data_IF_150449696700
#
_entry.id   IF_150449696700
#
_cell.length_a   1.000
_cell.length_b   1.000
_cell.length_c   1.000
_cell.angle_alpha   90.00
_cell.angle_beta   90.00
_cell.angle_gamma   90.00
#
_symmetry.space_group_name_H-M   'P 1'
#
loop_
_entity.id
_entity.type
_entity.pdbx_description
1 polymer ?
#
# COMPACT_ATOMS: atom_id res chain seq x y z
N UNK A 1 14.81 -7.59 0.15
CA UNK A 1 14.53 -6.08 0.46
C UNK A 1 12.81 -5.39 0.25
N UNK A 2 12.50 -5.20 -1.50
CA UNK A 2 11.71 -4.98 -1.76
C UNK A 2 10.17 -5.94 -0.80
N UNK A 3 10.41 -6.93 -0.91
CA UNK A 3 9.26 -8.11 0.43
C UNK A 3 9.43 -7.12 2.08
N UNK A 4 10.64 -7.26 2.28
CA UNK A 4 10.54 -6.57 3.65
C UNK A 4 9.73 -5.29 3.96
N UNK A 5 10.51 -4.37 3.14
CA UNK A 5 9.67 -3.36 2.89
C UNK A 5 8.02 -3.13 2.96
N UNK A 6 7.52 -4.08 1.82
CA UNK A 6 6.28 -4.42 1.49
C UNK A 6 5.63 -4.71 2.59
N UNK A 7 6.32 -5.94 2.99
CA UNK A 7 5.52 -6.55 4.54
C UNK A 7 5.26 -5.61 5.78
N UNK A 8 6.15 -5.12 5.95
CA UNK A 8 6.57 -3.99 6.84
C UNK A 8 5.32 -2.73 6.65
N UNK A 9 5.37 -2.03 5.56
CA UNK A 9 4.15 -1.27 5.34
C UNK A 9 3.08 -1.77 5.69
N UNK A 10 2.66 -2.66 5.01
CA UNK A 10 1.61 -3.68 5.22
C UNK A 10 1.08 -3.82 6.78
N UNK A 11 1.95 -4.43 7.02
CA UNK A 11 1.98 -4.79 8.90
C UNK A 11 1.50 -3.04 9.52
N UNK A 12 2.15 -1.75 9.40
CA UNK A 12 2.02 -1.09 9.60
C UNK A 12 0.54 -0.41 9.60
N UNK A 13 0.11 -0.43 8.44
CA UNK A 13 -1.63 -0.78 7.77
C UNK A 13 -2.57 -0.79 8.71
N UNK A 14 -2.24 -2.54 8.65
CA UNK A 14 -2.88 -3.38 9.27
C UNK A 14 -3.34 -2.52 11.44
N UNK A 15 -1.78 -2.43 11.77
CA UNK A 15 -2.07 -1.84 13.28
C UNK A 15 -2.89 -0.56 13.27
N UNK A 16 -2.81 0.57 12.22
CA UNK A 16 -3.47 1.29 12.40
C UNK A 16 -4.79 1.14 12.25
N UNK A 17 -5.13 0.52 11.09
CA UNK A 17 -6.72 -0.08 10.99
C UNK A 17 -6.94 -0.43 12.23
N UNK A 18 -6.74 -1.52 12.96
CA UNK A 18 -7.18 -1.87 13.53
C UNK A 18 -7.06 -0.96 15.14
N UNK A 19 -6.19 -0.50 15.24
CA UNK A 19 -6.29 0.55 16.12
C UNK A 19 -7.14 1.99 16.36
N UNK A 20 -7.15 1.99 15.26
CA UNK A 20 -8.35 3.13 14.86
C UNK A 20 -9.97 2.60 14.62
N UNK A 21 -10.22 1.26 14.85
CA UNK A 21 -11.44 0.56 14.26
C UNK A 21 -11.94 0.32 15.63
N UNK A 22 -10.87 -0.77 16.24
CA UNK A 22 -11.64 -1.35 17.54
C UNK A 22 -10.94 -0.66 18.84
N UNK A 23 -9.97 -0.47 18.92
CA UNK A 23 -9.42 0.61 20.19
C UNK A 23 -10.18 1.98 20.21
N UNK A 24 -10.48 2.79 19.56
CA UNK A 24 -10.37 4.32 19.54
C UNK A 24 -12.01 4.21 20.30
N UNK A 25 -12.50 5.84 20.58
CA UNK A 25 -13.68 5.92 20.81
C UNK A 25 -14.59 6.10 19.55
N UNK A 26 -16.11 5.98 19.48
CA UNK A 26 -17.23 6.36 18.91
C UNK A 26 -17.09 7.97 18.65
N UNK A 27 -16.73 8.76 17.75
CA UNK A 27 -16.39 9.92 17.16
C UNK A 27 -18.22 10.51 16.42
N UNK A 28 -18.92 9.49 16.09
CA UNK A 28 -20.25 9.21 15.55
C UNK A 28 -21.39 9.15 15.89
N UNK A 29 -22.31 9.06 15.76
CA UNK A 29 -23.66 8.82 16.54
C UNK A 29 -23.97 7.47 15.60
N UNK A 30 -23.73 7.04 14.56
CA UNK A 30 -23.82 5.60 14.07
C UNK A 30 -22.85 5.06 14.44
N UNK A 31 -21.77 5.53 15.39
CA UNK A 31 -20.07 4.48 15.70
C UNK A 31 -21.06 4.15 17.12
N UNK A 32 -21.78 5.18 18.01
CA UNK A 32 -22.37 4.87 19.24
C UNK A 32 -23.28 3.61 19.30
N UNK A 33 -24.32 3.94 18.02
CA UNK A 33 -25.69 2.83 18.04
C UNK A 33 -25.36 1.48 16.83
N UNK A 34 -23.95 1.07 16.46
CA UNK A 34 -24.03 -0.08 15.48
C UNK A 34 -24.24 -1.35 16.43
N UNK A 35 -24.89 -2.19 15.73
CA UNK A 35 -25.31 -3.43 16.30
C UNK A 35 -24.24 -4.41 15.72
N UNK A 36 -24.22 -5.89 16.73
CA UNK A 36 -23.48 -6.64 16.24
C UNK A 36 -23.98 -7.32 14.80
N UNK A 37 -22.82 -7.73 14.05
CA UNK A 37 -23.15 -8.63 12.50
C UNK A 37 -24.39 -9.33 12.82
N UNK A 38 -25.16 -9.96 11.69
CA UNK A 38 -26.01 -11.40 11.62
C UNK A 38 -25.04 -12.34 11.53
N UNK A 39 -25.09 -13.34 12.25
CA UNK A 39 -24.13 -14.86 12.60
C UNK A 39 -23.79 -15.28 11.14
N UNK A 40 -24.89 -14.86 9.52
CA UNK A 40 -24.53 -15.43 8.33
C UNK A 40 -23.50 -14.87 8.06
N UNK A 41 -22.87 -13.49 8.15
CA UNK A 41 -21.72 -12.11 7.91
C UNK A 41 -20.61 -13.26 8.75
N UNK A 42 -20.77 -13.23 9.49
CA UNK A 42 -19.65 -13.77 11.06
C UNK A 42 -19.39 -15.17 10.28
N UNK A 43 -20.20 -15.82 9.78
CA UNK A 43 -19.88 -17.10 9.50
C UNK A 43 -19.17 -16.81 7.84
N UNK A 44 -19.64 -16.16 6.88
CA UNK A 44 -18.23 -15.78 5.80
C UNK A 44 -16.88 -15.27 6.04
N UNK A 45 -17.13 -14.28 6.66
CA UNK A 45 -15.73 -13.26 7.36
C UNK A 45 -14.80 -14.28 8.06
N UNK A 46 -15.51 -15.10 8.90
CA UNK A 46 -14.53 -16.07 9.35
C UNK A 46 -14.59 -17.67 8.36
N UNK A 47 -14.80 -18.03 7.15
CA UNK A 47 -14.66 -18.69 6.37
C UNK A 47 -13.14 -18.40 5.25
N UNK A 48 -13.49 -17.28 5.35
CA UNK A 48 -12.06 -16.38 4.45
C UNK A 48 -11.15 -16.81 5.12
N UNK A 49 -11.17 -16.20 6.75
CA UNK A 49 -10.21 -16.03 7.39
C UNK A 49 -9.50 -17.84 7.63
N UNK A 50 -10.71 -18.40 7.90
CA UNK A 50 -9.89 -20.28 7.77
C UNK A 50 -9.22 -20.54 6.22
N UNK A 51 -9.83 -19.89 5.24
CA UNK A 51 -8.89 -20.41 4.24
C UNK A 51 -7.49 -19.76 3.97
N UNK A 52 -7.75 -18.11 4.36
CA UNK A 52 -6.11 -17.82 4.39
C UNK A 52 -5.27 -18.20 5.46
N UNK A 53 -5.71 -18.77 6.67
CA UNK A 53 -4.69 -19.80 7.55
C UNK A 53 -4.59 -20.85 7.10
N UNK A 54 -5.27 -21.85 6.20
CA UNK A 54 -5.26 -23.13 5.56
C UNK A 54 -3.86 -22.90 4.48
N UNK A 55 -4.51 -21.96 3.79
CA UNK A 55 -3.59 -21.70 2.55
C UNK A 55 -1.92 -20.97 2.79
N UNK A 56 -1.93 -20.41 3.99
CA UNK A 56 -0.80 -19.95 4.48
C UNK A 56 0.07 -21.09 4.95
N UNK A 57 -0.42 -21.98 5.87
CA UNK A 57 0.03 -22.95 6.39
C UNK A 57 0.32 -24.39 5.74
N UNK A 58 -0.67 -24.44 4.54
CA UNK A 58 -0.26 -25.42 3.22
C UNK A 58 0.17 -24.77 2.30
N UNK A 59 0.93 -23.91 2.01
CA UNK A 59 0.90 -22.70 1.29
C UNK A 59 2.37 -23.91 0.55
N UNK A 60 3.14 -24.84 0.79
CA UNK A 60 3.73 -25.52 0.31
C UNK A 60 3.18 -26.72 -0.51
N UNK A 61 1.74 -27.20 -0.42
CA UNK A 61 1.19 -27.77 -1.46
C UNK A 61 0.33 -26.95 -2.35
N UNK A 62 0.00 -25.92 -2.07
CA UNK A 62 -0.58 -25.39 -3.08
C UNK A 62 0.58 -25.01 -4.22
N UNK A 63 1.87 -24.33 -3.66
CA UNK A 63 2.53 -23.95 -4.71
C UNK A 63 2.79 -25.95 -5.75
N UNK A 64 3.03 -26.64 -5.16
CA UNK A 64 3.04 -28.04 -5.83
C UNK A 64 1.95 -28.23 -7.06
N UNK A 65 0.96 -27.83 -6.73
CA UNK A 65 -0.63 -28.25 -7.29
C UNK A 65 -0.13 -27.44 -8.69
N UNK A 66 0.34 -25.81 -8.07
CA UNK A 66 0.77 -24.72 -9.20
C UNK A 66 1.61 -25.36 -10.48
N UNK A 67 2.89 -25.70 -9.26
CA UNK A 67 3.92 -26.85 -10.35
C UNK A 67 4.00 -27.70 -11.20
N UNK A 68 2.92 -28.48 -11.02
CA UNK A 68 2.01 -29.58 -11.58
C UNK A 68 1.30 -28.95 -12.74
N UNK A 69 0.75 -27.82 -12.66
CA UNK A 69 -0.03 -27.17 -13.67
C UNK A 69 0.78 -26.47 -14.72
N UNK A 70 1.99 -25.85 -14.33
CA UNK A 70 2.63 -25.39 -14.87
C UNK A 70 3.69 -26.67 -15.64
N UNK A 71 3.95 -27.70 -15.38
CA UNK A 71 4.57 -28.84 -15.85
C UNK A 71 3.89 -29.13 -17.06
N UNK A 72 2.73 -29.42 -16.70
CA UNK A 72 1.42 -30.00 -17.69
C UNK A 72 1.22 -29.34 -19.11
N UNK A 73 1.79 -27.78 -19.67
CA UNK A 73 1.47 -26.77 -20.09
C UNK A 73 2.44 -26.31 -20.42
N UNK A 74 3.90 -26.59 -20.33
CA UNK A 74 5.38 -26.74 -21.45
C UNK A 74 6.49 -26.93 -20.89
N UNK A 75 7.40 -28.20 -21.29
CA UNK A 75 8.35 -28.92 -21.07
C UNK A 75 9.56 -27.77 -20.27
N UNK A 76 10.37 -28.07 -19.27
CA UNK A 76 11.68 -27.67 -19.34
C UNK A 76 12.51 -26.96 -18.96
N UNK A 77 11.69 -25.75 -18.04
CA UNK A 77 12.00 -24.57 -17.80
C UNK A 77 11.70 -24.25 -16.12
N UNK A 78 11.18 -25.43 -15.41
CA UNK A 78 10.97 -25.02 -14.08
C UNK A 78 11.93 -25.50 -12.95
N UNK A 79 13.37 -25.73 -13.27
CA UNK A 79 14.36 -26.35 -12.70
C UNK A 79 14.99 -25.73 -11.75
N UNK A 80 14.30 -24.58 -11.19
CA UNK A 80 14.94 -23.27 -10.47
C UNK A 80 14.01 -23.17 -9.21
N UNK A 81 12.73 -23.70 -9.04
CA UNK A 81 11.60 -23.70 -8.14
C UNK A 81 12.72 -24.74 -7.21
N UNK A 82 12.74 -24.19 -5.68
CA UNK A 82 13.17 -25.50 -5.16
C UNK A 82 12.37 -26.67 -4.85
N UNK A 83 12.97 -27.57 -4.94
CA UNK A 83 12.06 -28.46 -5.13
C UNK A 83 11.47 -29.39 -3.79
N UNK A 84 10.23 -28.97 -3.58
CA UNK A 84 9.90 -29.43 -1.90
C UNK A 84 10.53 -30.68 -1.64
N UNK A 85 11.12 -31.29 -0.95
CA UNK A 85 10.94 -32.62 -0.32
C UNK A 85 9.64 -32.92 0.61
N UNK A 86 8.75 -34.52 0.68
CA UNK A 86 7.73 -34.35 1.20
C UNK A 86 8.15 -34.72 3.06
N UNK A 87 9.29 -35.13 3.06
CA UNK A 87 9.76 -35.14 4.27
C UNK A 87 10.00 -33.96 5.15
N UNK A 88 9.91 -32.28 5.07
CA UNK A 88 9.84 -31.63 5.09
C UNK A 88 8.58 -30.03 5.07
N UNK A 89 7.36 -30.34 5.17
CA UNK A 89 6.52 -29.28 4.56
C UNK A 89 7.06 -27.79 5.13
N UNK A 90 8.39 -27.84 5.22
CA UNK A 90 8.83 -26.56 4.69
C UNK A 90 9.55 -25.97 3.47
N UNK A 91 10.18 -24.26 3.62
CA UNK A 91 10.84 -23.96 2.69
C UNK A 91 12.64 -24.33 3.23
N UNK A 92 13.30 -25.03 2.16
CA UNK A 92 14.71 -25.58 2.33
C UNK A 92 15.44 -24.21 1.40
N UNK A 93 15.94 -23.03 1.58
CA UNK A 93 16.83 -22.54 1.13
C UNK A 93 17.75 -23.41 0.35
N UNK A 94 18.27 -23.45 -0.77
CA UNK A 94 19.20 -24.18 -1.46
C UNK A 94 20.40 -23.56 -0.27
N UNK A 95 21.22 -24.90 -0.52
CA UNK A 95 22.50 -24.90 1.00
C UNK A 95 21.97 -25.38 2.73
N UNK A 96 20.79 -25.78 2.72
CA UNK A 96 20.48 -26.36 4.22
C UNK A 96 20.52 -25.40 5.15
N UNK A 97 20.96 -23.97 4.82
CA UNK A 97 20.88 -22.90 6.43
C UNK A 97 20.00 -22.46 6.83
N UNK A 98 19.08 -22.50 6.21
CA UNK A 98 17.82 -22.50 6.73
C UNK A 98 16.52 -22.81 5.92
N UNK A 99 15.70 -23.56 6.78
CA UNK A 99 14.70 -24.62 6.85
C UNK A 99 13.68 -24.23 7.27
N UNK A 100 12.49 -23.34 7.13
CA UNK A 100 11.48 -22.82 7.08
C UNK A 100 10.20 -24.11 7.50
N UNK A 101 9.98 -24.98 8.55
CA UNK A 101 8.60 -25.77 8.47
C UNK A 101 7.26 -24.69 9.22
N UNK A 102 7.02 -24.23 8.05
CA UNK A 102 5.61 -23.39 7.77
C UNK A 102 4.19 -24.06 9.03
N UNK A 103 4.20 -25.53 9.15
CA UNK A 103 2.98 -25.77 10.32
C UNK A 103 3.84 -25.69 11.40
N UNK A 104 5.26 -26.21 11.90
CA UNK A 104 5.63 -26.20 13.04
C UNK A 104 5.64 -24.69 13.67
N UNK A 105 6.13 -23.63 13.00
CA UNK A 105 6.36 -22.36 12.93
C UNK A 105 4.58 -22.07 13.31
N UNK A 106 3.33 -21.90 12.81
CA UNK A 106 2.46 -22.18 13.22
C UNK A 106 1.82 -22.50 14.65
N UNK A 107 2.30 -23.99 15.03
CA UNK A 107 2.41 -24.86 16.25
C UNK A 107 2.79 -23.80 16.77
N UNK A 108 4.07 -23.85 17.15
CA UNK A 108 5.45 -22.73 17.89
C UNK A 108 4.23 -21.14 18.50
N UNK A 109 4.11 -20.45 17.63
CA UNK A 109 3.73 -19.46 17.37
C UNK A 109 2.52 -19.33 17.96
N UNK A 110 1.16 -20.43 17.74
CA UNK A 110 -0.07 -20.51 18.84
C UNK A 110 0.40 -21.14 20.01
N UNK A 111 1.20 -21.75 20.48
CA UNK A 111 1.85 -22.48 21.50
C UNK A 111 2.04 -21.09 22.46
N UNK A 112 3.01 -20.07 21.95
CA UNK A 112 3.20 -19.14 22.47
C UNK A 112 2.20 -18.36 22.76
N UNK A 113 1.11 -18.21 22.13
CA UNK A 113 0.27 -17.22 22.04
C UNK A 113 -1.06 -17.67 23.36
N UNK A 114 -0.87 -18.95 23.47
CA UNK A 114 -1.99 -19.75 24.18
C UNK A 114 -1.33 -19.69 25.62
N UNK A 115 0.26 -20.25 25.69
CA UNK A 115 1.06 -20.06 26.88
C UNK A 115 0.70 -18.38 27.66
N UNK A 116 1.16 -17.31 26.38
CA UNK A 116 0.77 -15.78 26.88
C UNK A 116 -0.11 -15.47 27.55
N UNK A 117 -1.47 -16.61 26.79
CA UNK A 117 -2.84 -15.72 27.64
C UNK A 117 -3.15 -16.69 28.80
N UNK A 118 -2.74 -17.84 28.87
CA UNK A 118 -3.08 -18.50 30.65
C UNK A 118 -1.85 -18.13 31.26
N UNK A 119 -0.72 -17.64 31.06
CA UNK A 119 0.42 -17.21 32.37
C UNK A 119 -0.27 -16.08 32.46
N UNK A 120 -0.82 -14.93 31.50
CA UNK A 120 -1.47 -13.63 31.87
C UNK A 120 -3.17 -14.00 32.67
N UNK A 121 -3.63 -14.98 32.42
CA UNK A 121 -4.54 -15.69 33.32
C UNK A 121 -4.61 -15.69 34.39
N UNK A 122 -3.21 -16.70 34.27
CA UNK A 122 -3.08 -16.95 35.73
C UNK A 122 -2.44 -15.98 37.18
N UNK A 123 -1.80 -15.05 36.67
CA UNK A 123 -0.95 -14.10 37.11
C UNK A 123 -2.02 -12.38 37.13
N UNK A 124 -2.90 -12.32 36.03
CA UNK A 124 -3.67 -11.68 36.48
C UNK A 124 -5.00 -11.97 37.52
N UNK A 125 -5.61 -13.05 37.22
CA UNK A 125 -6.37 -13.83 38.21
C UNK A 125 -7.83 -13.18 37.56
N UNK A 126 -8.85 -13.19 38.58
CA UNK A 126 -10.72 -12.18 38.11
C UNK A 126 -10.25 -10.66 38.33
N UNK A 127 -9.76 -10.17 37.87
CA UNK A 127 -9.36 -8.66 37.97
C UNK A 127 -11.11 -8.15 37.60
N UNK A 128 -11.40 -7.47 38.75
CA UNK A 128 -12.49 -6.56 38.25
C UNK A 128 -12.99 -5.38 37.28
N UNK A 129 -13.04 -5.94 36.30
CA UNK A 129 -13.07 -4.63 35.09
C UNK A 129 -13.35 -3.46 35.84
N UNK A 130 -12.90 -2.79 36.34
CA UNK A 130 -13.29 -1.32 36.84
C UNK A 130 -13.04 0.02 35.54
N UNK A 131 -14.11 0.05 34.99
CA UNK A 131 -14.05 1.18 34.24
C UNK A 131 -13.83 2.58 34.75
N UNK A 132 -12.63 3.09 35.09
CA UNK A 132 -12.29 4.30 35.81
C UNK A 132 -11.96 5.45 34.89
N UNK A 133 -12.03 7.02 35.16
CA UNK A 133 -11.30 7.98 34.03
C UNK A 133 -10.00 7.81 33.75
N UNK A 134 -9.95 7.57 32.40
CA UNK A 134 -8.30 7.78 32.40
C UNK A 134 -7.28 8.74 32.30
N UNK A 135 -6.02 9.13 33.34
CA UNK A 135 -5.25 10.13 32.85
C UNK A 135 -5.60 11.11 32.02
N UNK A 136 -6.39 12.57 32.12
CA UNK A 136 -7.41 13.25 31.65
C UNK A 136 -6.62 14.77 31.49
N UNK A 137 -5.40 14.61 31.59
CA UNK A 137 -4.29 16.22 32.53
C UNK A 137 -5.38 17.32 33.01
N UNK A 138 -6.49 16.88 33.58
CA UNK A 138 -7.32 17.96 34.14
C UNK A 138 -7.87 18.73 33.20
N UNK A 139 -8.46 17.97 32.04
CA UNK A 139 -9.36 18.33 31.39
C UNK A 139 -10.40 17.07 30.50
N UNK A 140 -11.43 17.35 30.47
CA UNK A 140 -12.59 16.30 30.15
C UNK A 140 -12.20 15.98 28.95
N UNK A 141 -12.05 14.08 28.89
CA UNK A 141 -11.55 13.68 27.55
C UNK A 141 -12.93 14.04 26.31
N UNK A 142 -12.70 14.33 25.25
CA UNK A 142 -13.01 13.69 24.07
C UNK A 142 -12.78 13.12 23.05
N UNK A 143 -14.19 12.76 22.24
CA UNK A 143 -13.53 11.86 21.27
C UNK A 143 -12.59 12.38 19.94
N UNK A 144 -12.53 13.73 20.34
CA UNK A 144 -11.58 14.68 19.41
C UNK A 144 -9.92 14.57 19.84
N UNK A 145 -9.94 13.82 21.12
CA UNK A 145 -8.54 13.96 21.56
C UNK A 145 -7.54 13.09 21.59
N UNK A 146 -8.48 11.90 21.04
CA UNK A 146 -7.85 10.76 20.67
C UNK A 146 -7.17 10.84 19.23
N UNK A 147 -5.74 10.16 18.98
CA UNK A 147 -5.04 9.98 18.26
C UNK A 147 -6.26 9.03 16.72
N UNK A 148 -5.54 10.57 15.77
CA UNK A 148 -6.46 10.00 14.70
C UNK A 148 -5.58 9.13 13.72
N UNK A 149 -6.60 8.52 12.36
CA UNK A 149 -5.52 7.48 11.62
C UNK A 149 -4.63 8.70 10.71
N UNK A 150 -4.57 10.16 10.43
CA UNK A 150 -3.95 11.22 9.85
C UNK A 150 -2.48 11.28 10.74
N UNK A 151 -2.72 11.83 12.19
CA UNK A 151 -1.37 11.80 12.77
C UNK A 151 -1.02 10.61 12.95
N UNK A 152 -1.39 9.43 12.79
CA UNK A 152 -0.46 8.05 12.98
C UNK A 152 -0.09 7.99 11.70
N UNK A 153 -0.49 8.15 10.10
CA UNK A 153 0.23 8.25 9.06
C UNK A 153 1.40 9.58 8.92
N UNK A 154 1.19 10.53 8.95
CA UNK A 154 2.20 11.67 9.54
C UNK A 154 3.53 11.12 10.00
N UNK A 155 3.72 10.35 11.03
CA UNK A 155 5.11 9.59 11.58
C UNK A 155 5.34 8.88 10.65
N UNK A 156 4.56 8.03 9.60
CA UNK A 156 4.74 7.32 8.62
C UNK A 156 5.56 7.81 7.28
N UNK A 157 4.81 8.93 7.11
CA UNK A 157 4.93 10.06 6.07
C UNK A 157 6.20 11.27 5.99
N UNK A 158 6.44 11.23 7.40
CA UNK A 158 8.04 12.07 8.03
C UNK A 158 9.17 11.33 7.41
N UNK A 159 9.48 9.95 8.46
CA UNK A 159 10.11 9.32 8.13
C UNK A 159 10.43 8.98 6.71
N UNK A 160 9.16 8.52 5.89
CA UNK A 160 9.05 8.77 3.90
C UNK A 160 9.54 10.08 3.08
N UNK A 161 9.72 10.86 4.15
CA UNK A 161 9.62 11.91 3.62
C UNK A 161 10.60 12.05 2.13
N UNK A 162 11.37 11.33 2.16
CA UNK A 162 12.71 11.55 0.94
C UNK A 162 12.01 10.85 -0.42
N UNK A 163 11.25 10.32 0.04
CA UNK A 163 10.50 9.22 -1.07
C UNK A 163 8.78 9.67 -1.03
N UNK A 164 8.03 10.38 -0.24
CA UNK A 164 7.00 10.75 -0.33
C UNK A 164 6.89 12.24 -0.11
N UNK A 165 6.69 13.09 -1.06
CA UNK A 165 6.63 14.45 -0.96
C UNK A 165 5.11 14.75 -0.42
N UNK A 166 4.72 15.44 0.74
CA UNK A 166 3.46 16.17 0.90
C UNK A 166 3.22 17.56 0.66
N UNK A 167 2.33 18.37 0.88
CA UNK A 167 2.38 19.37 0.97
C UNK A 167 1.58 19.26 2.47
N UNK A 168 2.06 20.18 3.40
CA UNK A 168 1.59 20.41 4.66
C UNK A 168 0.77 22.02 4.44
N UNK A 169 -0.41 21.67 4.48
CA UNK A 169 -0.89 23.62 4.68
C UNK A 169 -1.63 23.14 6.41
N UNK A 170 -0.93 23.87 7.14
CA UNK A 170 -1.45 24.23 8.84
C UNK A 170 -1.69 25.32 8.87
N UNK A 171 -3.02 25.42 8.92
CA UNK A 171 -3.82 26.75 9.33
C UNK A 171 -4.46 26.60 10.91
N UNK A 172 -3.37 27.59 11.47
CA UNK A 172 -3.61 27.91 12.63
C UNK A 172 -4.10 29.06 12.78
N UNK A 173 -5.78 28.91 13.60
CA UNK A 173 -6.44 30.41 14.47
C UNK A 173 -6.00 30.90 15.42
N UNK A 174 -5.24 32.26 15.71
CA UNK A 174 -5.12 32.75 17.00
C UNK A 174 -6.59 33.28 17.47
N UNK A 175 -6.54 33.22 18.84
CA UNK A 175 -7.77 34.18 19.31
C UNK A 175 -7.24 35.66 19.72
N UNK A 176 -5.91 35.92 19.50
CA UNK A 176 -5.83 37.08 19.31
C UNK A 176 -4.48 37.07 18.63
N UNK A 177 -4.66 38.13 18.12
CA UNK A 177 -2.95 38.63 17.55
C UNK A 177 -1.61 38.44 18.58
N UNK A 178 -1.87 38.87 19.82
CA UNK A 178 -0.94 39.36 20.36
C UNK A 178 -0.99 38.22 21.93
N UNK A 179 -1.86 37.22 21.59
CA UNK A 179 -1.55 36.06 22.40
C UNK A 179 -0.77 34.65 21.49
N UNK A 180 -0.02 34.90 20.87
CA UNK A 180 0.12 34.02 20.21
C UNK A 180 0.49 32.37 20.41
N UNK A 181 0.80 32.17 22.05
CA UNK A 181 0.61 31.05 22.95
C UNK A 181 -0.97 30.41 22.89
N UNK A 182 -1.83 30.94 22.88
CA UNK A 182 -3.35 30.80 22.63
C UNK A 182 -4.23 30.34 21.62
N UNK A 183 -3.76 28.91 21.15
CA UNK A 183 -4.35 29.00 19.43
C UNK A 183 -6.23 28.46 20.08
N UNK A 184 -6.96 28.86 19.68
CA UNK A 184 -8.20 29.09 19.51
C UNK A 184 -8.74 27.41 18.79
N UNK A 185 -8.05 27.46 17.68
CA UNK A 185 -8.37 26.12 16.83
C UNK A 185 -7.37 26.15 16.04
N UNK A 186 -6.90 24.98 15.29
CA UNK A 186 -5.85 24.41 14.75
C UNK A 186 -6.39 23.38 13.79
N UNK A 187 -6.17 23.84 12.47
CA UNK A 187 -6.68 22.58 10.93
C UNK A 187 -5.35 22.62 10.75
N UNK A 188 -5.00 21.21 10.62
CA UNK A 188 -4.24 21.12 9.22
C UNK A 188 -4.55 19.99 8.55
N UNK A 189 -4.57 20.65 7.36
CA UNK A 189 -4.47 19.96 5.90
C UNK A 189 -3.10 19.19 5.05
N UNK A 190 -2.90 17.79 5.63
CA UNK A 190 -2.64 17.34 4.57
C UNK A 190 -2.89 16.65 3.05
N UNK A 191 -1.93 17.47 2.38
CA UNK A 191 -2.62 17.64 0.47
C UNK A 191 -1.07 16.32 -0.02
N UNK A 192 -1.83 14.90 -0.40
CA UNK A 192 -0.53 13.76 -1.15
C UNK A 192 -0.58 14.88 -2.34
N UNK A 193 1.42 14.88 -2.71
CA UNK A 193 1.51 15.81 -4.18
C UNK A 193 1.54 14.40 -4.88
N UNK A 194 0.48 14.36 -6.01
CA UNK A 194 0.94 13.50 -7.08
C UNK A 194 2.15 13.23 -7.51
N UNK A 195 3.34 12.97 -7.64
CA UNK A 195 4.55 12.41 -7.68
C UNK A 195 4.78 12.40 -8.92
N UNK A 196 3.90 11.39 -10.03
CA UNK A 196 4.18 11.01 -11.30
C UNK A 196 3.72 12.30 -12.01
N UNK A 197 2.17 12.96 -11.18
CA UNK A 197 1.61 13.92 -12.70
C UNK A 197 2.80 15.14 -12.06
N UNK A 198 3.27 15.72 -11.11
CA UNK A 198 4.58 16.77 -11.17
C UNK A 198 6.01 16.66 -11.83
N UNK A 199 6.42 15.37 -11.73
CA UNK A 199 7.65 14.88 -12.65
C UNK A 199 7.67 14.26 -13.39
N UNK A 200 6.74 13.65 -13.80
CA UNK A 200 6.41 12.81 -15.22
C UNK A 200 5.23 13.23 -16.26
N UNK A 201 4.40 13.92 -15.92
CA UNK A 201 3.05 14.09 -17.11
C UNK A 201 2.95 15.41 -16.84
N UNK A 202 3.32 16.52 -16.25
CA UNK A 202 4.35 18.23 -16.37
C UNK A 202 4.94 18.17 -17.62
N UNK A 203 6.02 17.50 -17.22
CA UNK A 203 7.43 17.93 -18.36
C UNK A 203 7.19 17.07 -19.59
N UNK A 204 6.52 16.20 -19.73
CA UNK A 204 5.51 15.49 -20.74
C UNK A 204 5.17 16.53 -21.76
N UNK A 205 4.08 16.77 -21.10
CA UNK A 205 2.73 17.69 -21.58
C UNK A 205 3.92 18.68 -22.20
N UNK A 206 4.27 19.75 -21.12
CA UNK A 206 5.43 20.67 -22.08
C UNK A 206 5.88 20.82 -23.42
N UNK A 207 7.28 19.38 -22.82
CA UNK A 207 7.74 19.15 -24.35
C UNK A 207 6.99 18.92 -25.64
N UNK A 208 5.60 18.11 -25.63
CA UNK A 208 4.56 17.94 -26.39
C UNK A 208 3.79 19.17 -26.75
N UNK A 209 3.51 20.08 -25.76
CA UNK A 209 2.96 21.38 -26.31
C UNK A 209 4.05 22.48 -26.64
N UNK A 210 5.55 22.21 -26.20
CA UNK A 210 6.98 22.54 -26.88
C UNK A 210 6.71 22.69 -28.57
N UNK A 211 7.17 21.78 -28.96
CA UNK A 211 6.95 21.10 -30.11
C UNK A 211 5.81 21.22 -31.14
N UNK A 212 4.48 21.50 -30.55
CA UNK A 212 3.37 21.86 -31.46
C UNK A 212 3.27 23.07 -31.58
N UNK A 213 3.72 23.69 -30.58
CA UNK A 213 3.87 25.27 -31.00
C UNK A 213 4.98 25.49 -32.07
N UNK A 214 6.17 25.10 -31.61
CA UNK A 214 7.18 25.13 -33.36
C UNK A 214 6.67 24.48 -34.29
N UNK A 215 6.03 23.51 -34.53
CA UNK A 215 5.37 22.83 -35.69
C UNK A 215 4.58 24.06 -36.29
N UNK A 216 3.56 24.43 -35.57
CA UNK A 216 2.31 25.54 -35.81
C UNK A 216 3.14 26.75 -35.99
N UNK A 217 4.20 27.04 -35.91
CA UNK A 217 4.95 28.42 -36.00
C UNK A 217 5.61 28.06 -37.82
N UNK A 218 5.76 26.54 -38.44
CA UNK A 218 6.58 26.36 -39.52
C UNK A 218 5.51 26.51 -40.46
N UNK A 219 4.01 25.71 -39.96
CA UNK A 219 2.69 25.70 -41.08
C UNK A 219 2.52 27.00 -41.11
N UNK A 220 2.33 28.17 -40.70
CA UNK A 220 2.07 29.37 -40.77
C UNK A 220 2.76 30.71 -41.72
N UNK A 221 4.13 30.78 -41.91
CA UNK A 221 5.11 31.64 -42.22
C UNK A 221 4.88 31.82 -44.08
N UNK A 222 5.32 30.50 -44.61
CA UNK A 222 5.98 30.67 -46.13
C UNK A 222 5.28 29.71 -46.93
N UNK A 223 4.33 30.18 -47.97
CA UNK A 223 3.76 29.06 -48.98
C UNK A 223 5.06 28.38 -49.82
N UNK A 224 6.26 29.06 -49.97
CA UNK A 224 6.98 28.46 -50.81
C UNK A 224 7.39 27.55 -49.69
N UNK A 225 7.84 27.46 -48.36
CA UNK A 225 8.14 25.91 -47.99
C UNK A 225 7.16 25.13 -48.07
N UNK A 226 6.04 24.86 -48.35
CA UNK A 226 4.81 23.91 -48.26
C UNK A 226 5.37 23.74 -50.11
N UNK A 227 5.56 24.31 -50.79
CA UNK A 227 5.87 24.12 -52.38
C UNK A 227 6.82 22.84 -52.43
N UNK A 228 8.34 23.57 -51.60
CA UNK A 228 9.56 22.58 -51.23
C UNK A 228 9.23 21.40 -50.95
N UNK A 229 8.30 21.27 -49.59
CA UNK A 229 8.11 19.82 -48.95
C UNK A 229 7.40 19.21 -49.89
N UNK A 230 6.31 19.49 -50.55
CA UNK A 230 5.43 18.60 -51.65
C UNK A 230 7.14 18.07 -52.95
N UNK A 231 7.47 19.29 -53.07
CA UNK A 231 8.11 18.78 -54.14
C UNK A 231 9.48 17.84 -53.43
N UNK A 232 10.18 17.62 -52.96
CA UNK A 232 10.63 16.72 -51.91
C UNK A 232 10.40 15.48 -52.05
N UNK A 233 9.05 16.03 -51.15
CA UNK A 233 8.71 14.19 -51.03
C UNK A 233 8.15 13.31 -52.09
N UNK A 234 7.48 14.10 -53.65
CA UNK A 234 7.72 13.74 -54.57
C UNK A 234 8.98 12.93 -55.25
N UNK A 235 9.67 13.86 -55.07
CA UNK A 235 11.17 13.38 -55.49
C UNK A 235 11.76 12.33 -54.49
N UNK A 236 11.65 11.80 -53.07
CA UNK A 236 11.92 11.22 -52.63
C UNK A 236 11.20 9.70 -53.02
N UNK A 237 9.54 10.10 -53.13
CA UNK A 237 8.43 8.60 -53.44
C UNK A 237 9.17 8.28 -54.65
N UNK A 238 9.07 9.18 -55.60
CA UNK A 238 9.57 8.57 -56.87
C UNK A 238 11.16 7.77 -57.17
N UNK A 239 12.09 8.67 -56.12
CA UNK A 239 13.61 8.11 -55.92
C UNK A 239 13.03 6.29 -55.33
N UNK A 240 11.98 6.26 -54.26
CA UNK A 240 12.06 5.08 -53.48
C UNK A 240 11.51 4.30 -54.58
N UNK A 241 10.32 4.39 -55.43
CA UNK A 241 9.62 3.78 -56.37
C UNK A 241 10.65 3.39 -57.20
N UNK A 242 11.81 3.74 -57.80
CA UNK A 242 13.05 3.54 -58.71
C UNK A 242 13.64 2.85 -58.14
N UNK A 243 13.69 2.75 -57.16
CA UNK A 243 14.83 1.71 -56.06
C UNK A 243 14.12 0.54 -55.91
N UNK A 244 12.71 0.50 -55.98
CA UNK A 244 12.36 -0.74 -55.45
C UNK A 244 12.03 -1.56 -57.11
N UNK A 245 12.89 -2.56 -57.02
CA UNK A 245 12.53 -3.58 -57.82
C UNK A 245 11.20 -3.95 -58.42
N UNK A 246 10.52 -3.84 -59.85
CA UNK A 246 9.36 -4.29 -60.15
C UNK A 246 9.32 -5.97 -59.76
N UNK A 247 9.14 -6.85 -58.77
CA UNK A 247 8.58 -7.87 -58.87
C UNK A 247 7.26 -8.71 -59.66
#
# INVERSE_FOLDING_TARGET
MALALTGGLAAACFVKAFGVTFLARPRSREASEAHDSSLLMNLAMGSLAFAALFLGVYGAAATRLFVRIAESVNQSSIAQIPIMSFGNMGFTVRNGFAGLNMPALFLLLSFFLLATWLIMRAVLGKQRISKKITWDCGFPLTPRMEITSTAFAYSLMTIFRPILTYADSTKTVYQDPNLRHFVSSQSVHLHLVDMYMKYFYFPIARVFCSIARQMSRIQNGYINLYILYVLVTLVALLAWALILPQS
#
